data_IF_656376621912
#
_entry.id   IF_656376621912
#
_cell.length_a   1.000
_cell.length_b   1.000
_cell.length_c   1.000
_cell.angle_alpha   90.00
_cell.angle_beta   90.00
_cell.angle_gamma   90.00
#
_symmetry.space_group_name_H-M   'P 1'
#
loop_
_entity.id
_entity.type
_entity.pdbx_description
1 polymer ?
#
# COMPACT_ATOMS: atom_id res chain seq x y z
N UNK A 1 -15.26 2.58 -7.35
CA UNK A 1 -15.33 1.73 -5.98
C UNK A 1 -15.84 0.56 -5.60
N UNK A 2 -16.62 -0.32 -5.96
CA UNK A 2 -17.08 -1.45 -5.84
C UNK A 2 -16.27 -2.76 -6.17
N UNK A 3 -15.40 -2.87 -7.18
CA UNK A 3 -14.17 -3.20 -7.63
C UNK A 3 -12.90 -3.49 -6.20
N UNK A 4 -12.56 -2.16 -5.95
CA UNK A 4 -11.32 -2.12 -4.55
C UNK A 4 -12.41 -2.68 -3.65
N UNK A 5 -13.30 -2.46 -3.02
CA UNK A 5 -14.40 -3.12 -2.10
C UNK A 5 -13.48 -5.02 -2.02
N UNK A 6 -14.14 -5.13 -3.67
CA UNK A 6 -14.24 -6.66 -3.47
C UNK A 6 -12.65 -7.38 -3.15
N UNK A 7 -11.61 -6.29 -3.82
CA UNK A 7 -9.91 -6.66 -3.87
C UNK A 7 -9.39 -6.32 -2.31
N UNK A 8 -9.84 -5.38 -1.59
CA UNK A 8 -9.47 -5.30 -0.62
C UNK A 8 -9.85 -6.14 0.91
N UNK A 9 -11.11 -6.92 0.04
CA UNK A 9 -12.09 -8.00 1.07
C UNK A 9 -11.49 -9.16 1.61
N UNK A 10 -10.26 -9.41 0.86
CA UNK A 10 -9.24 -10.54 0.89
C UNK A 10 -8.24 -10.02 2.37
N UNK A 11 -7.71 -8.96 2.30
CA UNK A 11 -6.74 -8.42 3.04
C UNK A 11 -7.53 -8.67 4.54
N UNK A 12 -5.82 -8.70 5.07
CA UNK A 12 -6.49 -9.36 6.76
C UNK A 12 -7.00 -7.75 7.67
N UNK A 13 -7.55 -7.77 8.55
CA UNK A 13 -8.17 -6.44 9.35
C UNK A 13 -7.06 -5.75 10.11
N UNK A 14 -5.56 -6.25 10.47
CA UNK A 14 -4.48 -5.60 10.74
C UNK A 14 -3.79 -4.54 9.84
N UNK A 15 -4.37 -4.78 8.55
CA UNK A 15 -3.17 -4.35 7.52
C UNK A 15 -4.32 -2.89 7.01
N UNK A 16 -3.73 -1.66 6.90
CA UNK A 16 -4.42 -0.95 6.65
C UNK A 16 -4.83 -1.28 4.78
N UNK A 17 -6.15 -0.62 5.12
CA UNK A 17 -6.73 -0.27 3.26
C UNK A 17 -7.18 0.96 3.08
N UNK A 18 -6.41 1.10 1.80
CA UNK A 18 -6.37 2.45 1.56
C UNK A 18 -7.13 2.57 0.11
N UNK A 19 -7.36 3.35 -0.11
CA UNK A 19 -7.92 3.79 -2.11
C UNK A 19 -7.50 5.07 -1.84
N UNK A 20 -6.29 5.51 -2.92
CA UNK A 20 -6.43 6.87 -3.76
C UNK A 20 -7.07 6.55 -5.05
N UNK A 21 -7.58 8.24 -5.11
CA UNK A 21 -8.68 8.14 -6.84
C UNK A 21 -8.33 9.70 -7.17
N UNK A 22 -7.78 9.31 -8.14
CA UNK A 22 -7.61 11.10 -9.12
C UNK A 22 -8.42 11.00 -9.99
N UNK A 23 -9.37 12.04 -9.58
CA UNK A 23 -10.62 12.74 -10.26
C UNK A 23 -10.44 13.80 -11.27
N UNK A 24 -10.15 13.51 -12.47
CA UNK A 24 -10.61 14.62 -13.30
C UNK A 24 -11.76 15.32 -13.58
N UNK A 25 -13.05 14.62 -13.92
CA UNK A 25 -14.31 14.86 -13.98
C UNK A 25 -15.01 15.70 -13.09
N UNK A 26 -15.97 16.42 -13.37
CA UNK A 26 -16.73 17.25 -12.86
C UNK A 26 -18.19 15.95 -11.76
N UNK A 27 -18.34 15.40 -12.73
CA UNK A 27 -19.65 14.46 -12.83
C UNK A 27 -19.54 12.96 -12.49
N UNK A 28 -19.84 12.43 -11.69
CA UNK A 28 -19.92 10.75 -11.92
C UNK A 28 -20.95 10.14 -12.52
N UNK A 29 -20.54 9.58 -13.33
CA UNK A 29 -22.37 8.42 -14.03
C UNK A 29 -21.76 7.09 -13.38
N UNK A 30 -22.54 7.01 -11.83
CA UNK A 30 -22.39 5.87 -11.09
C UNK A 30 -23.69 5.36 -11.74
N UNK A 31 -24.32 3.37 -12.00
CA UNK A 31 -25.54 3.36 -12.32
C UNK A 31 -25.83 3.10 -10.90
N UNK A 32 -25.68 2.98 -9.78
CA UNK A 32 -26.10 2.81 -8.08
C UNK A 32 -26.58 3.52 -6.97
N UNK A 33 -26.50 3.88 -6.29
CA UNK A 33 -26.84 4.78 -4.99
C UNK A 33 -24.93 4.68 -4.55
N UNK A 34 -24.31 5.74 -4.56
CA UNK A 34 -23.05 5.82 -3.95
C UNK A 34 -22.84 5.94 -2.56
N UNK A 35 -23.77 6.54 -1.82
CA UNK A 35 -24.26 6.32 -0.33
C UNK A 35 -23.80 4.83 -0.04
N UNK A 36 -24.70 3.60 -0.11
CA UNK A 36 -24.24 2.68 0.16
C UNK A 36 -23.03 2.18 0.01
N UNK A 37 -22.63 2.39 -1.46
CA UNK A 37 -20.96 1.95 -1.07
C UNK A 37 -20.08 2.94 0.04
N UNK A 38 -20.54 4.20 0.31
CA UNK A 38 -19.56 4.61 1.05
C UNK A 38 -19.83 4.06 2.24
N UNK A 39 -21.13 4.09 3.10
CA UNK A 39 -21.27 3.41 4.33
C UNK A 39 -20.67 1.49 4.29
N UNK A 40 -20.70 0.70 3.03
CA UNK A 40 -20.02 -0.56 2.99
C UNK A 40 -18.37 -0.27 2.87
N UNK A 41 -17.76 0.76 2.39
CA UNK A 41 -16.73 1.34 2.72
C UNK A 41 -16.14 1.65 4.14
N UNK A 42 -16.42 2.50 4.81
CA UNK A 42 -16.94 2.38 6.33
C UNK A 42 -16.88 1.26 7.34
N UNK A 43 -18.02 0.33 7.25
CA UNK A 43 -17.85 -0.78 7.72
C UNK A 43 -17.04 -1.63 7.53
N UNK A 44 -16.31 -1.44 6.27
CA UNK A 44 -14.81 -1.99 6.04
C UNK A 44 -13.56 -1.87 6.29
N UNK A 45 -13.68 -0.76 7.16
CA UNK A 45 -12.79 0.22 7.56
C UNK A 45 -11.47 0.60 6.35
N UNK A 46 -12.27 1.06 4.92
CA UNK A 46 -11.66 1.43 4.07
C UNK A 46 -11.29 2.67 4.33
N UNK A 47 -10.23 3.88 3.88
CA UNK A 47 -9.66 4.64 3.83
C UNK A 47 -10.08 4.95 2.22
N UNK A 48 -10.44 6.16 1.99
CA UNK A 48 -10.84 7.14 0.37
C UNK A 48 -10.42 8.19 0.36
N UNK A 49 -9.29 8.85 0.06
CA UNK A 49 -8.97 9.60 -0.51
C UNK A 49 -8.75 10.06 -1.63
N UNK A 50 -9.70 10.79 -2.32
CA UNK A 50 -9.75 11.99 -3.73
C UNK A 50 -9.00 12.95 -3.63
N UNK A 51 -7.67 13.11 -5.02
CA UNK A 51 -7.28 14.16 -5.55
C UNK A 51 -8.16 14.03 -7.06
N UNK A 52 -8.73 15.39 -6.94
CA UNK A 52 -9.75 16.13 -7.99
C UNK A 52 -8.58 17.60 -8.56
N UNK A 53 -9.34 17.18 -9.94
CA UNK A 53 -8.32 18.24 -10.83
C UNK A 53 -9.43 19.01 -11.01
N UNK A 54 -8.68 20.63 -11.06
CA UNK A 54 -9.63 21.66 -11.10
C UNK A 54 -10.46 22.38 -10.58
N UNK A 55 -11.28 21.31 -9.71
CA UNK A 55 -12.51 21.74 -9.37
C UNK A 55 -13.05 20.98 -8.06
N UNK A 56 -14.07 21.80 -6.88
CA UNK A 56 -14.22 20.85 -5.80
C UNK A 56 -15.45 20.18 -6.29
N UNK A 57 -15.53 18.92 -5.83
CA UNK A 57 -16.86 18.25 -6.63
C UNK A 57 -17.34 18.14 -4.74
N UNK A 58 -18.82 18.12 -4.65
CA UNK A 58 -19.11 18.02 -3.28
C UNK A 58 -19.64 16.44 -2.71
N UNK A 59 -19.61 15.82 -3.79
CA UNK A 59 -19.99 14.49 -3.86
C UNK A 59 -18.34 13.67 -3.13
N UNK A 60 -17.57 13.58 -3.98
CA UNK A 60 -15.58 13.27 -3.75
C UNK A 60 -15.28 14.10 -1.85
N UNK A 61 -15.53 15.04 -1.36
CA UNK A 61 -15.42 15.25 -0.24
C UNK A 61 -16.10 14.45 0.50
N UNK A 62 -17.57 14.38 0.07
CA UNK A 62 -18.45 13.82 1.19
C UNK A 62 -17.89 12.17 1.18
N UNK A 63 -17.60 11.48 0.32
CA UNK A 63 -16.56 10.41 0.57
C UNK A 63 -15.72 10.45 1.24
N UNK A 64 -14.55 11.35 0.90
CA UNK A 64 -13.51 11.34 1.98
C UNK A 64 -13.47 11.79 3.66
N UNK A 65 -14.72 12.35 4.13
CA UNK A 65 -15.11 13.01 4.90
C UNK A 65 -15.54 11.60 5.72
N UNK A 66 -16.56 10.87 5.13
CA UNK A 66 -17.39 9.42 5.41
C UNK A 66 -16.06 8.66 6.04
N UNK A 67 -15.29 8.35 5.23
CA UNK A 67 -14.04 7.22 4.85
C UNK A 67 -12.71 8.11 5.87
N UNK A 68 -12.98 8.99 6.09
CA UNK A 68 -11.88 9.69 7.10
C UNK A 68 -10.46 9.57 5.88
N UNK A 69 -10.45 9.85 5.14
CA UNK A 69 -9.72 10.23 3.97
C UNK A 69 -9.33 11.80 3.87
N UNK A 70 -8.56 12.21 2.81
CA UNK A 70 -8.12 13.36 2.24
C UNK A 70 -8.93 13.70 0.99
N UNK A 71 -9.48 14.78 1.21
CA UNK A 71 -9.75 15.49 -0.42
C UNK A 71 -8.69 16.97 -0.76
N UNK A 72 -8.33 16.53 -1.62
CA UNK A 72 -7.34 17.61 -2.50
C UNK A 72 -7.93 18.38 -3.67
N UNK A 73 -8.12 19.46 -3.93
CA UNK A 73 -7.95 19.94 -4.93
C UNK A 73 -6.47 20.54 -5.83
N UNK A 74 -6.11 20.28 -6.95
CA UNK A 74 -5.07 20.35 -7.95
C UNK A 74 -4.99 22.26 -8.12
N UNK A 75 -4.29 22.68 -8.07
CA UNK A 75 -3.95 23.95 -9.11
C UNK A 75 -2.57 24.24 -10.07
N UNK A 76 -1.99 23.75 -9.69
CA UNK A 76 -0.37 23.19 -10.77
C UNK A 76 0.17 22.14 -10.50
N UNK A 77 0.97 21.80 -11.72
CA UNK A 77 1.73 20.41 -11.55
C UNK A 77 2.50 20.30 -10.57
N UNK A 78 3.40 21.27 -9.50
CA UNK A 78 3.74 21.29 -8.83
C UNK A 78 3.15 20.77 -7.64
N UNK A 79 1.82 21.37 -7.43
CA UNK A 79 0.88 21.01 -6.15
C UNK A 79 0.54 19.51 -6.32
N UNK A 80 0.18 19.35 -7.34
CA UNK A 80 -0.12 17.85 -7.93
C UNK A 80 0.94 16.70 -7.62
N UNK A 81 2.23 17.20 -7.58
CA UNK A 81 3.43 16.35 -7.16
C UNK A 81 3.21 16.56 -5.74
N UNK A 82 3.12 17.92 -4.95
CA UNK A 82 3.13 17.72 -3.90
C UNK A 82 2.03 17.03 -2.69
N UNK A 83 0.65 16.75 -3.41
CA UNK A 83 -0.23 16.15 -3.02
C UNK A 83 0.06 14.73 -3.51
N UNK A 84 0.64 14.04 -4.09
CA UNK A 84 0.90 12.27 -4.09
C UNK A 84 1.93 12.28 -3.47
N UNK A 85 3.10 13.42 -3.18
CA UNK A 85 3.75 12.78 -2.41
C UNK A 85 3.78 12.89 -0.74
N UNK A 86 2.75 13.51 -0.25
CA UNK A 86 2.29 13.67 0.91
C UNK A 86 1.70 12.28 1.40
N UNK A 87 0.61 11.75 0.09
CA UNK A 87 0.23 10.54 0.46
C UNK A 87 1.27 9.22 0.35
N UNK A 88 2.79 9.40 -0.31
CA UNK A 88 3.79 8.42 0.23
C UNK A 88 3.76 8.22 1.54
N UNK A 89 3.55 9.39 2.60
CA UNK A 89 3.67 9.00 3.70
C UNK A 89 2.34 7.81 4.44
N UNK A 90 2.77 7.09 4.78
CA UNK A 90 2.03 6.25 5.87
C UNK A 90 1.05 6.90 6.69
N UNK A 91 -0.33 7.37 6.71
CA UNK A 91 -1.12 7.95 7.50
C UNK A 91 -0.80 7.49 8.77
N UNK A 92 -1.45 8.31 9.70
CA UNK A 92 -1.89 8.00 11.10
C UNK A 92 -2.89 7.08 11.07
N UNK A 93 -3.01 5.75 12.20
CA UNK A 93 -3.52 4.61 11.59
C UNK A 93 -4.98 5.00 13.04
N UNK A 94 -5.65 4.90 13.14
CA UNK A 94 -6.83 5.16 13.79
C UNK A 94 -6.92 4.00 15.47
N UNK A 95 -7.05 4.14 16.14
CA UNK A 95 -6.98 3.87 17.81
C UNK A 95 -7.48 2.71 17.81
N UNK A 96 -8.30 2.66 16.91
CA UNK A 96 -9.74 1.38 17.13
C UNK A 96 -9.11 0.30 15.58
N UNK A 97 -7.62 0.23 15.34
CA UNK A 97 -7.15 -0.66 14.19
C UNK A 97 -6.36 -1.91 15.35
N UNK A 98 -6.72 -2.95 14.95
CA UNK A 98 -6.21 -4.13 15.45
C UNK A 98 -4.62 -4.31 15.10
N UNK A 99 -4.04 -4.21 16.01
CA UNK A 99 -2.31 -4.39 15.82
C UNK A 99 -2.52 -6.13 16.42
N UNK A 100 -1.76 -7.06 15.16
CA UNK A 100 -1.49 -7.98 14.99
C UNK A 100 -0.18 -8.23 15.14
N UNK A 101 0.78 -9.31 15.49
CA UNK A 101 1.82 -9.71 15.61
C UNK A 101 1.68 -10.68 14.52
N UNK A 102 2.14 -10.54 13.33
CA UNK A 102 2.51 -11.15 11.79
C UNK A 102 3.71 -11.79 12.12
N UNK A 103 4.06 -13.09 11.56
CA UNK A 103 4.68 -14.09 11.18
C UNK A 103 5.85 -13.46 10.10
N UNK A 104 6.36 -12.90 9.77
CA UNK A 104 7.21 -12.90 8.67
C UNK A 104 8.55 -13.86 7.97
N UNK A 105 8.80 -13.73 7.08
CA UNK A 105 10.07 -14.81 6.22
C UNK A 105 11.24 -14.03 6.02
N UNK A 106 12.55 -13.96 6.67
CA UNK A 106 13.46 -13.27 6.59
C UNK A 106 14.75 -14.19 5.46
N UNK A 107 14.40 -14.39 4.00
CA UNK A 107 14.83 -15.71 3.50
C UNK A 107 16.51 -14.54 3.20
N UNK A 108 17.22 -16.05 3.28
CA UNK A 108 18.55 -15.93 2.66
C UNK A 108 18.55 -16.10 1.06
N UNK A 109 19.61 -14.90 0.59
CA UNK A 109 19.74 -15.17 -1.05
C UNK A 109 20.96 -16.67 -1.12
N UNK A 110 20.67 -17.34 -1.98
CA UNK A 110 21.52 -18.39 -2.10
C UNK A 110 21.75 -19.10 -3.79
N UNK A 111 23.43 -18.80 -3.90
CA UNK A 111 23.31 -19.45 -5.44
C UNK A 111 23.58 -20.70 -5.32
N UNK A 112 23.06 -21.71 -5.88
CA UNK A 112 23.03 -23.27 -6.15
C UNK A 112 24.49 -23.58 -7.03
N UNK A 113 24.92 -24.54 -7.20
CA UNK A 113 25.59 -24.73 -8.86
C UNK A 113 24.76 -25.37 -9.47
N UNK A 114 23.50 -26.45 -9.06
CA UNK A 114 22.71 -26.91 -10.06
C UNK A 114 21.37 -25.79 -10.12
N UNK A 115 20.49 -26.33 -11.31
CA UNK A 115 19.41 -25.85 -11.75
C UNK A 115 18.54 -25.89 -11.15
N UNK A 116 17.23 -24.50 -10.59
CA UNK A 116 16.69 -24.88 -9.33
C UNK A 116 15.20 -24.00 -9.66
N UNK A 117 14.22 -24.83 -9.80
CA UNK A 117 12.51 -24.36 -9.99
C UNK A 117 12.26 -22.78 -8.90
N UNK A 118 12.47 -21.93 -9.84
CA UNK A 118 10.96 -20.41 -8.86
C UNK A 118 9.36 -21.28 -8.70
N UNK A 119 9.28 -21.01 -7.80
CA UNK A 119 7.92 -21.33 -7.32
C UNK A 119 6.44 -20.30 -7.99
N UNK A 120 7.48 -19.13 -8.55
CA UNK A 120 7.00 -17.67 -8.82
C UNK A 120 6.75 -17.78 -10.46
N UNK A 121 7.35 -18.88 -11.00
CA UNK A 121 7.64 -18.84 -12.49
C UNK A 121 6.65 -20.22 -12.98
N UNK A 122 6.28 -21.33 -11.68
CA UNK A 122 5.94 -22.43 -12.03
C UNK A 122 4.62 -22.56 -13.36
N UNK A 123 3.99 -21.45 -13.43
CA UNK A 123 2.52 -21.61 -14.35
C UNK A 123 2.61 -20.40 -14.95
N UNK A 124 3.87 -20.07 -15.51
CA UNK A 124 4.33 -18.88 -16.41
C UNK A 124 4.66 -19.70 -17.45
N UNK A 125 4.72 -19.86 -18.57
CA UNK A 125 5.48 -20.32 -19.79
C UNK A 125 6.30 -19.26 -20.25
N UNK A 126 7.15 -18.56 -19.69
CA UNK A 126 8.30 -17.89 -19.26
C UNK A 126 9.57 -18.80 -19.04
N UNK A 127 10.19 -17.81 -20.06
CA UNK A 127 11.89 -18.81 -19.77
C UNK A 127 12.96 -18.32 -18.87
N UNK A 128 12.04 -17.67 -17.81
CA UNK A 128 12.91 -17.64 -16.51
C UNK A 128 12.61 -18.34 -15.43
N UNK A 129 12.10 -20.02 -15.34
CA UNK A 129 11.68 -20.05 -14.59
C UNK A 129 13.00 -21.54 -13.77
N UNK A 130 13.38 -21.74 -14.48
CA UNK A 130 15.12 -22.17 -13.54
C UNK A 130 16.32 -21.19 -13.66
N UNK A 131 16.73 -20.67 -12.77
CA UNK A 131 17.80 -20.05 -12.45
C UNK A 131 18.66 -21.59 -11.34
N UNK A 132 19.44 -20.56 -11.24
CA UNK A 132 20.84 -20.72 -10.47
C UNK A 132 20.96 -19.96 -9.06
N UNK A 133 20.51 -19.03 -9.05
CA UNK A 133 20.53 -17.92 -7.72
C UNK A 133 19.18 -17.99 -7.29
N UNK A 134 18.57 -17.59 -6.02
CA UNK A 134 17.46 -16.68 -5.68
C UNK A 134 17.25 -17.03 -4.18
N UNK A 135 16.24 -16.72 -3.58
CA UNK A 135 15.72 -16.56 -2.13
C UNK A 135 15.20 -17.53 -1.40
N UNK A 136 15.49 -18.09 -0.68
CA UNK A 136 14.80 -19.57 -0.51
C UNK A 136 13.78 -19.26 1.25
N UNK A 137 12.81 -19.26 1.12
CA UNK A 137 11.56 -19.86 2.04
C UNK A 137 12.25 -20.14 3.55
N UNK A 138 12.63 -19.49 4.96
CA UNK A 138 13.09 -20.21 6.03
C UNK A 138 12.16 -21.45 6.72
N UNK A 139 10.99 -21.52 6.28
CA UNK A 139 10.06 -22.33 6.37
C UNK A 139 9.49 -23.70 5.59
N UNK A 140 9.13 -23.44 4.04
CA UNK A 140 8.98 -24.51 3.70
C UNK A 140 10.32 -24.56 2.36
N UNK A 141 11.58 -23.72 2.38
CA UNK A 141 12.47 -24.15 1.41
C UNK A 141 12.42 -23.86 0.11
N UNK A 142 10.94 -23.47 -0.41
CA UNK A 142 10.72 -23.31 -1.96
C UNK A 142 11.57 -21.41 -1.65
N UNK A 143 11.82 -21.49 -3.18
CA UNK A 143 13.13 -20.72 -4.03
C UNK A 143 11.71 -19.92 -4.61
N UNK A 144 12.09 -18.19 -4.60
CA UNK A 144 11.54 -17.54 -5.21
C UNK A 144 12.76 -16.70 -5.46
N UNK A 145 12.43 -15.63 -7.02
CA UNK A 145 13.59 -14.96 -7.89
C UNK A 145 14.10 -13.52 -7.08
N UNK A 146 12.57 -13.17 -6.60
CA UNK A 146 12.02 -11.59 -6.03
C UNK A 146 11.73 -11.76 -4.70
N UNK A 147 11.74 -10.30 -4.08
CA UNK A 147 11.18 -10.23 -2.57
C UNK A 147 10.85 -8.60 -2.61
N UNK A 148 9.70 -8.39 -2.15
CA UNK A 148 8.66 -9.45 -1.43
C UNK A 148 7.39 -9.83 -1.49
N UNK A 149 7.60 -11.31 -1.25
CA UNK A 149 6.55 -11.59 -2.03
C UNK A 149 5.89 -13.02 -0.59
N UNK A 150 4.20 -13.01 -1.04
CA UNK A 150 3.61 -13.96 -0.08
C UNK A 150 3.79 -15.88 -0.75
N UNK A 151 4.53 -16.27 0.60
CA UNK A 151 4.84 -17.74 0.15
C UNK A 151 3.82 -18.86 -0.44
N UNK A 152 3.66 -18.45 -1.60
CA UNK A 152 2.20 -19.65 -1.70
C UNK A 152 2.54 -21.12 -1.40
N UNK A 153 3.59 -21.80 -0.92
CA UNK A 153 3.29 -22.56 -0.15
C UNK A 153 3.23 -22.76 1.20
N UNK A 154 3.73 -21.98 1.84
CA UNK A 154 3.28 -21.86 3.02
C UNK A 154 2.61 -20.09 4.00
N UNK A 155 2.22 -19.41 2.66
CA UNK A 155 1.41 -18.66 3.50
C UNK A 155 2.44 -17.20 4.10
N UNK A 156 3.21 -17.02 4.45
CA UNK A 156 4.20 -16.08 5.01
C UNK A 156 4.71 -15.21 4.34
N UNK A 157 4.24 -13.92 4.68
CA UNK A 157 5.34 -13.06 4.30
C UNK A 157 6.72 -13.17 4.04
N UNK A 158 7.67 -12.81 2.95
CA UNK A 158 8.80 -12.90 2.82
C UNK A 158 9.21 -11.24 2.18
N UNK A 159 10.06 -10.78 3.18
CA UNK A 159 10.86 -9.62 2.80
C UNK A 159 12.15 -9.47 3.60
N UNK A 160 13.30 -8.57 2.96
CA UNK A 160 14.16 -8.26 3.43
C UNK A 160 14.33 -7.65 4.69
N UNK A 161 15.13 -7.70 5.57
CA UNK A 161 15.52 -6.71 6.98
C UNK A 161 16.11 -5.40 6.55
N UNK A 162 16.05 -5.28 5.41
CA UNK A 162 16.07 -3.52 4.62
C UNK A 162 15.11 -2.95 4.11
N UNK A 163 14.48 -4.13 3.78
CA UNK A 163 12.78 -3.39 3.45
C UNK A 163 12.21 -2.51 3.81
N UNK A 164 12.51 -3.32 5.45
CA UNK A 164 11.30 -2.85 6.80
C UNK A 164 12.30 -1.71 7.40
N UNK A 165 13.59 -1.89 7.43
CA UNK A 165 14.62 -0.98 7.87
C UNK A 165 14.15 0.68 7.30
N UNK A 166 14.07 0.60 6.03
CA UNK A 166 13.58 1.97 5.45
C UNK A 166 12.33 2.46 5.91
N UNK A 167 11.78 1.71 6.87
CA UNK A 167 10.42 2.35 7.17
C UNK A 167 10.47 2.65 8.64
N UNK A 168 12.14 2.38 9.35
CA UNK A 168 11.89 3.35 10.51
C UNK A 168 12.12 5.27 10.59
N UNK A 169 12.44 5.54 9.56
CA UNK A 169 12.22 7.33 9.39
C UNK A 169 10.37 7.64 10.21
N UNK A 170 9.45 6.68 9.49
CA UNK A 170 8.34 6.93 9.69
C UNK A 170 7.72 6.37 11.22
N UNK A 171 8.21 5.91 11.90
CA UNK A 171 8.50 4.95 13.32
C UNK A 171 9.24 6.02 14.26
N UNK A 172 10.11 6.58 13.84
CA UNK A 172 10.72 7.60 14.68
C UNK A 172 11.25 8.65 13.66
N UNK A 173 9.95 9.81 14.03
CA UNK A 173 10.35 11.15 13.15
C UNK A 173 11.84 11.68 14.02
N UNK A 174 12.55 12.49 13.17
CA UNK A 174 13.25 13.25 13.49
C UNK A 174 12.61 14.52 14.04
N UNK A 175 13.59 15.06 15.45
CA UNK A 175 12.83 16.31 15.47
C UNK A 175 13.40 17.52 14.83
N UNK A 176 12.27 18.67 14.99
CA UNK A 176 12.72 19.79 13.94
C UNK A 176 13.61 20.54 14.56
N UNK A 177 14.10 20.91 13.43
CA UNK A 177 15.27 21.68 13.98
C UNK A 177 14.82 23.69 14.72
N UNK A 178 15.80 24.29 15.31
CA UNK A 178 15.54 25.09 15.92
C UNK A 178 15.89 26.58 15.29
N UNK A 179 14.88 27.16 14.54
CA UNK A 179 15.42 28.42 13.49
C UNK A 179 16.13 29.23 14.44
N UNK A 180 17.13 29.98 14.28
CA UNK A 180 17.69 30.89 15.23
C UNK A 180 18.07 31.99 14.08
N UNK A 181 17.09 33.23 13.91
CA UNK A 181 18.18 34.67 13.52
C UNK A 181 19.43 34.81 14.28
N UNK A 182 20.15 35.18 12.96
CA UNK A 182 21.61 35.28 13.06
C UNK A 182 21.26 36.81 14.29
N UNK A 183 21.60 36.77 15.37
CA UNK A 183 21.92 38.11 16.30
C UNK A 183 23.31 39.14 15.22
N UNK A 184 22.74 40.14 14.83
CA UNK A 184 24.07 41.38 14.44
C UNK A 184 24.32 41.78 15.67
#
# INVERSE_FOLDING_TARGET
MELSLRMLRHIPTHASREVIIIHGSLTSCDPGNIFSTINDFNQQNIRCSVIGLAASVKLCHTICERTSGVYQVILDEVHFRDCLLQHCRPPGVKASTETALIKMGFPQHKTVASLSICVCHLDSKSKDCLSTSGYRCPQCQSKYCELPVECVTCGITLVLAPQLARSYHHLFPLKMFIESTASQ
#
